data_IF_290514388522
#
_entry.id   IF_290514388522
#
_cell.length_a   1.000
_cell.length_b   1.000
_cell.length_c   1.000
_cell.angle_alpha   90.00
_cell.angle_beta   90.00
_cell.angle_gamma   90.00
#
_symmetry.space_group_name_H-M   'P 1'
#
loop_
_entity.id
_entity.type
_entity.pdbx_description
1 polymer ?
#
# COMPACT_ATOMS: atom_id res chain seq x y z
N UNK A 1 -28.54 -12.34 23.86
CA UNK A 1 -30.10 -12.89 23.71
C UNK A 1 -29.96 -13.75 22.53
N UNK A 2 -29.79 -15.30 22.82
CA UNK A 2 -29.19 -16.03 21.36
C UNK A 2 -30.73 -16.02 21.01
N UNK A 3 -30.87 -15.56 19.36
CA UNK A 3 -31.80 -16.34 18.90
C UNK A 3 -32.42 -18.08 18.98
N UNK A 4 -33.46 -17.92 18.68
CA UNK A 4 -34.19 -19.37 19.22
C UNK A 4 -34.63 -20.08 17.56
N UNK A 5 -33.96 -21.39 17.49
CA UNK A 5 -34.38 -22.12 16.39
C UNK A 5 -35.25 -21.71 15.19
N UNK A 6 -36.55 -21.55 15.73
CA UNK A 6 -37.82 -20.84 15.02
C UNK A 6 -37.27 -19.55 14.36
N UNK A 7 -36.96 -18.52 15.10
CA UNK A 7 -36.18 -17.31 14.32
C UNK A 7 -35.42 -17.45 13.27
N UNK A 8 -34.69 -18.45 13.48
CA UNK A 8 -33.22 -19.04 12.13
C UNK A 8 -34.00 -19.35 10.83
N UNK A 9 -34.78 -20.59 11.35
CA UNK A 9 -36.15 -21.30 10.08
C UNK A 9 -37.13 -20.15 9.31
N UNK A 10 -37.33 -19.15 10.42
CA UNK A 10 -38.17 -18.21 9.36
C UNK A 10 -37.34 -16.90 9.11
N UNK A 11 -36.23 -16.85 9.17
CA UNK A 11 -35.43 -16.20 8.66
C UNK A 11 -34.68 -16.27 7.26
N UNK A 12 -34.56 -17.67 6.82
CA UNK A 12 -34.16 -18.70 5.97
C UNK A 12 -35.29 -18.73 5.15
N UNK A 13 -36.27 -19.06 5.78
CA UNK A 13 -37.68 -18.57 4.45
C UNK A 13 -38.05 -17.48 4.08
N UNK A 14 -37.51 -16.74 4.70
CA UNK A 14 -37.59 -15.10 3.53
C UNK A 14 -36.50 -14.84 2.85
N UNK A 15 -35.59 -15.32 3.30
CA UNK A 15 -34.68 -15.65 2.84
C UNK A 15 -34.41 -16.05 1.13
N UNK A 16 -34.74 -17.41 1.37
CA UNK A 16 -35.40 -18.05 0.18
C UNK A 16 -36.25 -17.51 -0.70
N UNK A 17 -37.82 -16.91 -0.08
CA UNK A 17 -38.47 -15.53 -1.01
C UNK A 17 -37.96 -15.00 -1.25
N UNK A 18 -37.21 -13.92 -1.20
CA UNK A 18 -36.72 -12.95 -1.32
C UNK A 18 -35.46 -13.35 -3.00
N UNK A 19 -34.55 -14.33 -2.73
CA UNK A 19 -34.33 -14.72 -3.64
C UNK A 19 -35.05 -15.07 -4.93
N UNK A 20 -36.07 -15.86 -4.60
CA UNK A 20 -37.01 -16.38 -5.94
C UNK A 20 -37.44 -15.09 -6.78
N UNK A 21 -37.69 -14.16 -5.63
CA UNK A 21 -38.33 -12.93 -6.45
C UNK A 21 -37.32 -12.10 -7.36
N UNK A 22 -36.24 -12.30 -6.80
CA UNK A 22 -34.65 -11.24 -7.21
C UNK A 22 -34.83 -12.63 -8.74
N UNK A 23 -34.84 -13.63 -8.72
CA UNK A 23 -34.49 -14.28 -9.71
C UNK A 23 -35.48 -14.30 -11.20
N UNK A 24 -37.68 -14.45 -9.80
CA UNK A 24 -37.89 -13.83 -11.57
C UNK A 24 -38.08 -12.95 -11.56
N UNK A 25 -37.28 -11.44 -11.02
CA UNK A 25 -37.39 -9.97 -11.78
C UNK A 25 -35.97 -10.26 -13.17
N UNK A 26 -35.19 -10.59 -12.49
CA UNK A 26 -34.23 -11.01 -13.66
C UNK A 26 -34.65 -11.80 -15.02
N UNK A 27 -35.68 -12.73 -14.58
CA UNK A 27 -35.92 -13.32 -16.13
C UNK A 27 -37.14 -12.51 -16.97
N UNK A 28 -37.83 -11.54 -15.81
CA UNK A 28 -38.82 -10.91 -16.82
C UNK A 28 -38.54 -9.75 -17.59
N UNK A 29 -36.93 -9.13 -17.26
CA UNK A 29 -36.41 -7.90 -18.33
C UNK A 29 -36.35 -8.66 -19.37
N UNK A 30 -36.86 -7.22 -20.42
CA UNK A 30 -37.57 -7.44 -21.79
C UNK A 30 -36.17 -7.55 -22.50
N UNK A 31 -36.66 -8.37 -24.06
CA UNK A 31 -35.58 -8.48 -24.61
C UNK A 31 -34.48 -7.55 -25.11
N UNK A 32 -34.43 -6.46 -25.08
CA UNK A 32 -34.32 -5.14 -25.49
C UNK A 32 -32.78 -5.16 -24.59
N UNK A 33 -32.93 -5.41 -23.36
CA UNK A 33 -31.46 -5.85 -22.68
C UNK A 33 -30.57 -6.66 -22.86
N UNK A 34 -30.51 -7.71 -23.57
CA UNK A 34 -29.52 -8.33 -23.48
C UNK A 34 -28.59 -8.09 -24.92
N UNK A 35 -28.11 -6.73 -25.46
CA UNK A 35 -27.55 -6.41 -26.85
C UNK A 35 -26.86 -5.23 -25.08
N UNK A 36 -26.23 -5.11 -24.38
CA UNK A 36 -24.85 -4.16 -24.17
C UNK A 36 -24.08 -5.09 -24.63
N UNK A 37 -23.47 -4.79 -25.97
CA UNK A 37 -22.38 -5.66 -26.25
C UNK A 37 -21.39 -5.41 -25.56
N UNK A 38 -21.06 -6.49 -24.60
CA UNK A 38 -19.79 -6.42 -23.66
C UNK A 38 -18.98 -6.54 -25.22
N UNK A 39 -17.78 -5.04 -25.35
CA UNK A 39 -17.31 -4.99 -26.94
C UNK A 39 -16.16 -5.64 -26.13
N UNK A 40 -15.66 -6.43 -27.17
CA UNK A 40 -14.23 -7.74 -26.76
C UNK A 40 -13.26 -7.00 -25.88
N UNK A 41 -13.02 -5.57 -25.89
CA UNK A 41 -12.10 -4.88 -25.19
C UNK A 41 -13.18 -4.47 -23.48
N UNK A 42 -13.94 -4.66 -23.36
CA UNK A 42 -14.88 -5.20 -21.97
C UNK A 42 -14.54 -6.46 -21.18
N UNK A 43 -14.69 -7.16 -22.17
CA UNK A 43 -14.52 -8.74 -22.13
C UNK A 43 -13.16 -8.73 -21.77
N UNK A 44 -12.11 -8.76 -22.60
CA UNK A 44 -10.68 -8.57 -23.02
C UNK A 44 -10.05 -7.96 -21.67
N UNK A 45 -10.69 -7.32 -21.04
CA UNK A 45 -10.35 -5.96 -19.96
C UNK A 45 -10.74 -7.18 -18.42
N UNK A 46 -11.90 -7.61 -18.73
CA UNK A 46 -12.42 -8.45 -17.57
C UNK A 46 -11.35 -9.80 -17.14
N UNK A 47 -11.37 -10.10 -18.49
CA UNK A 47 -10.23 -11.40 -18.56
C UNK A 47 -9.23 -11.25 -18.04
N UNK A 48 -8.16 -9.97 -18.64
CA UNK A 48 -7.01 -9.23 -18.08
C UNK A 48 -7.27 -9.19 -16.47
N UNK A 49 -7.87 -8.34 -15.72
CA UNK A 49 -8.27 -8.35 -14.73
C UNK A 49 -8.28 -9.33 -13.93
N UNK A 50 -9.23 -10.70 -14.62
CA UNK A 50 -9.55 -12.13 -13.11
C UNK A 50 -8.42 -12.61 -13.96
N UNK A 51 -7.14 -12.55 -14.79
CA UNK A 51 -5.94 -13.16 -14.78
C UNK A 51 -5.00 -12.32 -14.05
N UNK A 52 -5.06 -10.72 -13.45
CA UNK A 52 -4.24 -10.31 -12.87
C UNK A 52 -4.55 -10.78 -11.28
N UNK A 53 -5.50 -10.80 -10.67
CA UNK A 53 -6.52 -10.99 -9.61
C UNK A 53 -6.01 -12.24 -9.29
N UNK A 54 -6.01 -13.71 -10.02
CA UNK A 54 -5.31 -14.71 -9.64
C UNK A 54 -3.55 -14.57 -9.70
N UNK A 55 -3.12 -13.86 -10.30
CA UNK A 55 -1.77 -14.02 -10.29
C UNK A 55 -1.25 -12.94 -8.62
N UNK A 56 -2.30 -12.26 -8.19
CA UNK A 56 -2.49 -11.38 -7.05
C UNK A 56 -2.74 -11.68 -5.94
N UNK A 57 -3.73 -13.17 -5.97
CA UNK A 57 -4.40 -13.80 -5.34
C UNK A 57 -3.22 -15.09 -4.19
N UNK A 58 -2.50 -15.42 -5.63
CA UNK A 58 -1.79 -16.68 -5.62
C UNK A 58 -0.76 -16.27 -3.30
N UNK A 59 -1.06 -17.11 -3.02
CA UNK A 59 -0.53 -16.92 -1.69
C UNK A 59 1.11 -17.70 -1.92
N UNK A 60 2.23 -16.96 -1.53
CA UNK A 60 3.22 -17.63 -1.63
C UNK A 60 4.66 -17.13 -0.59
N UNK A 61 5.08 -17.88 0.03
CA UNK A 61 6.06 -17.83 0.94
C UNK A 61 7.00 -16.52 0.03
N UNK A 62 7.21 -15.95 -1.49
CA UNK A 62 7.78 -14.95 -1.42
C UNK A 62 7.00 -13.79 -1.30
N UNK A 63 5.51 -13.60 -0.56
CA UNK A 63 5.24 -12.22 -0.26
C UNK A 63 5.82 -11.61 0.69
N UNK A 64 6.32 -12.94 1.92
CA UNK A 64 6.60 -12.57 3.21
C UNK A 64 7.90 -11.99 2.82
N UNK A 65 8.76 -12.17 2.04
CA UNK A 65 10.20 -11.58 1.60
C UNK A 65 9.99 -10.20 1.09
N UNK A 66 8.69 -9.90 0.74
CA UNK A 66 8.94 -8.32 0.11
C UNK A 66 8.82 -7.32 1.45
N UNK A 67 7.58 -8.11 2.59
CA UNK A 67 7.58 -7.60 3.74
C UNK A 67 9.02 -7.60 4.59
N UNK A 68 10.14 -8.22 4.70
CA UNK A 68 11.13 -8.65 5.22
C UNK A 68 12.16 -7.19 4.31
N UNK A 69 11.86 -7.03 3.20
CA UNK A 69 13.01 -6.40 2.68
C UNK A 69 12.10 -4.60 2.62
N UNK A 70 10.89 -4.68 3.11
CA UNK A 70 10.63 -3.46 3.34
C UNK A 70 11.21 -2.90 4.94
N UNK A 71 10.83 -4.02 5.69
CA UNK A 71 10.98 -3.63 7.45
C UNK A 71 12.73 -3.28 7.09
N UNK A 72 13.52 -4.18 6.58
CA UNK A 72 14.99 -3.77 6.09
C UNK A 72 15.75 -2.67 6.00
N UNK A 73 15.11 -2.15 4.77
CA UNK A 73 14.97 -0.96 3.86
C UNK A 73 14.81 0.21 5.21
N UNK A 74 13.29 0.38 5.94
CA UNK A 74 13.22 1.21 6.90
C UNK A 74 13.77 0.89 7.92
N UNK A 75 14.29 -0.18 8.61
CA UNK A 75 15.88 -0.29 9.53
C UNK A 75 16.93 0.23 9.47
N UNK A 76 17.39 0.23 8.37
CA UNK A 76 18.70 0.82 7.41
C UNK A 76 18.87 2.78 7.81
N UNK A 77 17.77 3.21 6.76
CA UNK A 77 17.21 4.43 7.09
C UNK A 77 17.19 5.11 8.52
N UNK A 78 16.41 4.27 9.38
CA UNK A 78 16.12 4.94 10.47
C UNK A 78 17.62 4.90 11.41
N UNK A 79 18.54 3.85 11.30
CA UNK A 79 19.91 3.63 11.90
C UNK A 79 20.59 4.99 10.99
N UNK A 80 20.61 5.04 9.93
CA UNK A 80 21.37 6.15 9.65
C UNK A 80 20.82 7.51 9.82
N UNK A 81 19.73 7.78 10.03
CA UNK A 81 19.24 9.07 10.59
C UNK A 81 19.76 9.11 12.12
N UNK A 82 19.43 7.91 12.76
CA UNK A 82 19.97 7.89 14.28
C UNK A 82 21.63 8.65 14.29
N UNK A 83 22.22 7.67 13.18
CA UNK A 83 23.85 8.07 13.62
C UNK A 83 24.37 9.26 12.80
N UNK A 84 23.21 9.99 12.21
CA UNK A 84 23.50 11.47 11.79
C UNK A 84 23.25 12.60 13.05
N UNK A 85 21.85 12.13 13.62
CA UNK A 85 21.59 12.57 15.46
C UNK A 85 22.88 13.29 16.17
N UNK A 86 23.33 11.63 16.23
CA UNK A 86 24.41 11.47 16.93
C UNK A 86 25.43 12.09 16.83
N UNK A 87 25.85 12.60 15.54
CA UNK A 87 26.87 13.14 15.14
C UNK A 87 26.49 14.94 15.04
N UNK A 88 25.61 15.12 15.65
CA UNK A 88 24.94 16.50 15.21
C UNK A 88 24.45 16.73 13.53
N UNK A 89 24.19 16.39 13.55
CA UNK A 89 24.00 16.18 11.42
C UNK A 89 22.43 15.94 11.37
N UNK A 90 21.94 16.76 10.34
CA UNK A 90 20.71 16.19 10.02
C UNK A 90 20.38 15.32 8.63
N UNK A 91 19.45 14.88 8.12
CA UNK A 91 19.09 14.22 6.85
C UNK A 91 18.94 15.58 5.77
N UNK A 92 19.90 15.16 4.59
CA UNK A 92 19.32 16.17 3.38
C UNK A 92 18.62 15.58 2.78
N UNK A 93 17.45 16.35 2.85
CA UNK A 93 16.23 15.92 1.92
C UNK A 93 16.48 16.04 0.45
N UNK A 94 17.71 16.90 -0.18
CA UNK A 94 18.02 17.02 -1.43
C UNK A 94 18.55 15.62 -1.82
N UNK A 95 19.30 15.05 -0.87
CA UNK A 95 20.61 13.88 -1.05
C UNK A 95 21.75 14.15 -1.53
N UNK A 96 21.89 15.40 -1.32
CA UNK A 96 23.29 15.95 -2.82
C UNK A 96 23.04 15.99 -3.99
N UNK A 97 21.89 16.56 -4.35
CA UNK A 97 21.32 16.93 -5.69
C UNK A 97 20.55 17.85 -6.07
N UNK A 98 19.52 18.49 -6.88
CA UNK A 98 19.11 19.89 -6.94
C UNK A 98 17.51 19.75 -6.54
N UNK A 99 17.41 18.03 -6.85
CA UNK A 99 15.51 17.69 -6.54
C UNK A 99 15.55 17.73 -4.89
N UNK A 100 14.62 18.69 -4.56
CA UNK A 100 14.26 19.16 -2.90
C UNK A 100 13.17 17.92 -2.15
N UNK A 101 13.27 16.80 -3.36
CA UNK A 101 12.46 15.60 -2.87
C UNK A 101 13.33 14.44 -3.23
N UNK A 102 14.44 14.53 -3.40
CA UNK A 102 15.34 13.30 -3.78
C UNK A 102 15.52 12.01 -2.62
N UNK A 103 15.76 12.29 -1.23
CA UNK A 103 15.17 11.61 -0.68
C UNK A 103 13.96 10.60 -0.21
N UNK A 104 12.71 11.50 -0.59
CA UNK A 104 11.36 10.88 -0.92
C UNK A 104 11.25 9.85 -1.98
N UNK A 105 11.75 10.44 -3.26
CA UNK A 105 12.10 9.59 -4.16
C UNK A 105 13.13 7.96 -4.31
N UNK A 106 14.42 8.40 -3.49
CA UNK A 106 14.78 7.07 -3.41
C UNK A 106 14.23 6.20 -2.42
N UNK A 107 14.21 6.63 -1.29
CA UNK A 107 13.09 5.56 -0.49
C UNK A 107 12.06 5.27 -1.13
N UNK A 108 11.23 6.01 -2.04
CA UNK A 108 9.96 5.30 -2.60
C UNK A 108 10.23 4.56 -4.14
N UNK A 109 11.59 4.55 -4.83
CA UNK A 109 12.42 3.56 -5.50
C UNK A 109 12.79 2.71 -4.57
N UNK A 110 13.37 2.88 -3.79
CA UNK A 110 14.23 1.65 -3.31
C UNK A 110 12.83 0.31 -2.74
N UNK A 111 11.64 0.87 -2.32
CA UNK A 111 10.63 0.02 -1.82
C UNK A 111 10.04 -0.43 -3.26
N UNK A 112 9.79 0.43 -4.51
CA UNK A 112 8.91 -0.53 -5.44
C UNK A 112 10.16 -1.21 -5.76
N UNK A 113 11.58 -1.12 -5.64
CA UNK A 113 12.67 -2.19 -6.30
C UNK A 113 12.56 -3.80 -5.94
N UNK A 114 12.51 -3.58 -4.10
CA UNK A 114 12.11 -4.08 -3.30
C UNK A 114 10.48 -4.86 -3.59
N UNK A 115 9.29 -4.50 -4.18
CA UNK A 115 8.52 -5.08 -4.67
C UNK A 115 8.48 -5.72 -6.05
N UNK A 116 9.08 -5.44 -6.76
CA UNK A 116 9.72 -5.79 -7.96
C UNK A 116 10.32 -7.13 -8.42
N UNK A 117 11.34 -7.25 -7.75
CA UNK A 117 12.38 -8.31 -7.25
C UNK A 117 11.48 -9.28 -6.15
N UNK A 118 10.24 -8.97 -5.66
CA UNK A 118 9.69 -9.98 -4.79
C UNK A 118 10.63 -10.60 -3.28
N UNK A 119 10.70 -9.10 -3.20
CA UNK A 119 12.06 -8.96 -1.47
C UNK A 119 13.03 -9.68 -1.69
N UNK A 120 13.23 -10.09 -2.80
CA UNK A 120 14.54 -10.55 -2.92
C UNK A 120 15.83 -9.44 -3.28
N UNK A 121 15.62 -8.61 -3.27
CA UNK A 121 16.45 -7.63 -3.20
C UNK A 121 16.17 -6.78 -2.41
N UNK A 122 16.63 -5.93 -1.52
CA UNK A 122 17.00 -4.59 -0.55
C UNK A 122 17.91 -3.42 -0.93
N UNK A 123 17.44 -2.56 -2.08
CA UNK A 123 18.52 -1.59 -2.21
C UNK A 123 18.85 -0.76 -1.13
N UNK A 124 20.09 -0.39 -0.93
CA UNK A 124 20.48 0.37 0.06
C UNK A 124 20.61 1.84 -0.51
N UNK A 125 20.05 2.77 0.51
CA UNK A 125 19.94 4.15 0.24
C UNK A 125 20.60 4.71 1.64
N UNK A 126 21.77 5.49 0.88
CA UNK A 126 22.74 6.70 1.80
C UNK A 126 22.48 7.78 1.93
N UNK A 127 22.21 8.30 3.10
CA UNK A 127 21.37 8.99 3.29
C UNK A 127 22.84 10.43 3.61
N UNK A 128 23.00 11.52 2.67
CA UNK A 128 23.72 12.28 3.25
C UNK A 128 23.68 13.54 3.81
N UNK A 129 24.39 14.16 4.34
CA UNK A 129 23.95 14.86 5.58
C UNK A 129 24.08 16.02 5.26
N UNK A 130 23.41 17.41 6.00
CA UNK A 130 23.66 18.56 5.65
C UNK A 130 23.61 19.08 7.10
N UNK A 131 24.00 20.29 6.87
CA UNK A 131 24.20 21.38 7.92
C UNK A 131 22.93 22.39 8.48
N UNK A 132 21.78 22.36 7.48
CA UNK A 132 20.95 23.15 7.79
C UNK A 132 19.75 22.08 8.43
N UNK A 133 19.37 22.40 9.74
CA UNK A 133 18.41 21.76 10.97
C UNK A 133 16.86 21.70 9.84
N UNK A 134 16.56 21.02 10.16
CA UNK A 134 14.95 20.83 9.25
C UNK A 134 14.21 19.31 10.65
N UNK A 135 13.01 19.44 10.60
CA UNK A 135 12.21 18.92 11.38
C UNK A 135 12.07 17.06 10.31
N UNK A 136 12.71 16.16 10.76
CA UNK A 136 13.11 15.12 9.79
C UNK A 136 11.94 14.02 10.56
N UNK A 137 11.08 14.52 12.43
CA UNK A 137 10.84 13.33 13.28
C UNK A 137 9.43 12.76 12.64
N UNK A 138 8.76 13.65 11.47
CA UNK A 138 7.82 12.65 10.84
C UNK A 138 8.24 11.40 10.16
N UNK A 139 9.88 11.60 9.41
CA UNK A 139 10.08 10.57 8.83
C UNK A 139 10.33 9.45 9.78
N UNK A 140 11.17 9.91 10.65
CA UNK A 140 11.61 8.84 11.88
C UNK A 140 10.37 8.22 12.55
N UNK A 141 9.22 8.59 12.76
CA UNK A 141 8.44 8.08 13.07
C UNK A 141 7.46 6.85 12.20
N UNK A 142 7.34 7.75 10.71
CA UNK A 142 6.51 6.94 9.84
C UNK A 142 7.65 5.82 9.37
N UNK A 143 9.17 5.25 9.85
CA UNK A 143 9.61 4.29 9.60
C UNK A 143 9.81 3.24 10.79
N UNK A 144 9.13 4.26 11.98
CA UNK A 144 9.49 2.92 13.67
C UNK A 144 8.12 2.75 13.38
N UNK A 145 7.11 3.29 12.70
CA UNK A 145 5.67 2.76 12.83
C UNK A 145 5.22 1.59 11.58
N UNK A 146 6.16 2.02 10.60
CA UNK A 146 6.23 0.72 9.45
C UNK A 146 7.18 -0.64 10.43
N UNK A 147 8.07 -0.36 10.75
CA UNK A 147 8.63 -1.30 11.25
C UNK A 147 7.92 -2.35 12.05
N UNK A 148 7.11 -1.55 13.50
CA UNK A 148 5.90 -1.61 13.89
C UNK A 148 4.88 -2.74 13.45
N UNK A 149 4.23 -2.35 12.49
CA UNK A 149 3.06 -2.65 11.45
C UNK A 149 3.54 -4.34 11.00
N UNK A 150 5.01 -3.72 10.35
CA UNK A 150 5.52 -5.15 9.42
C UNK A 150 6.06 -6.28 10.52
N UNK A 151 6.47 -5.67 11.57
CA UNK A 151 7.47 -6.82 12.15
C UNK A 151 6.01 -7.84 12.51
N UNK A 152 4.65 -7.43 12.86
CA UNK A 152 3.82 -8.63 13.48
C UNK A 152 3.09 -8.73 12.30
N UNK A 153 2.61 -8.26 11.42
CA UNK A 153 1.89 -8.73 10.09
C UNK A 153 2.52 -9.92 8.89
N UNK A 154 1.65 -10.40 8.53
CA UNK A 154 2.67 -11.28 6.87
C UNK A 154 1.62 -9.93 5.64
N UNK A 155 2.59 -10.21 4.80
CA UNK A 155 1.90 -10.01 3.77
C UNK A 155 0.94 -11.11 3.16
N UNK A 156 0.12 -11.65 3.04
CA UNK A 156 -0.92 -13.14 2.54
C UNK A 156 -0.79 -13.23 0.96
N UNK A 157 -0.27 -11.73 0.05
CA UNK A 157 -0.93 -12.12 -1.57
C UNK A 157 -0.07 -10.82 -1.65
N UNK A 158 0.02 -10.93 -3.48
CA UNK A 158 1.25 -9.63 -3.84
C UNK A 158 0.17 -8.33 -3.68
N UNK A 159 -1.24 -8.51 -3.80
CA UNK A 159 -1.68 -7.55 -3.86
C UNK A 159 -2.09 -6.29 -2.27
N UNK A 160 -1.91 -6.88 -1.15
CA UNK A 160 -1.63 -6.37 -0.06
C UNK A 160 -0.18 -5.63 -0.16
N UNK A 161 1.22 -5.98 -0.39
CA UNK A 161 1.89 -5.81 -0.06
C UNK A 161 2.37 -4.32 -1.62
N UNK A 162 1.68 -4.35 -2.39
CA UNK A 162 1.24 -3.87 -3.69
C UNK A 162 0.34 -2.03 -2.65
N UNK A 163 -0.75 -2.42 -2.36
CA UNK A 163 -1.46 -1.95 -1.52
C UNK A 163 -0.50 -0.92 -0.46
N UNK A 164 0.20 -1.64 0.33
CA UNK A 164 1.28 -1.18 1.56
C UNK A 164 2.03 -0.19 1.14
N UNK A 165 2.61 -0.79 0.05
CA UNK A 165 3.56 0.44 -0.61
C UNK A 165 2.86 1.72 -1.62
N UNK A 166 1.95 1.69 -2.00
CA UNK A 166 1.17 2.60 -2.70
C UNK A 166 0.49 3.74 -1.21
N UNK A 167 -0.21 2.98 -0.42
CA UNK A 167 -0.03 3.84 1.02
C UNK A 167 0.86 4.30 1.40
N UNK A 168 2.31 4.33 1.48
CA UNK A 168 3.18 4.19 1.95
C UNK A 168 4.34 5.70 1.14
N UNK A 169 3.79 5.28 -0.45
CA UNK A 169 4.28 6.50 -1.06
C UNK A 169 3.35 7.77 -0.99
N UNK A 170 2.46 7.42 -0.66
CA UNK A 170 1.17 8.46 -0.22
C UNK A 170 1.50 9.09 0.53
N UNK A 171 1.84 8.49 1.77
CA UNK A 171 2.37 9.30 3.15
C UNK A 171 3.72 10.06 3.39
N UNK A 172 4.34 9.55 2.40
CA UNK A 172 5.92 9.78 2.51
C UNK A 172 5.92 11.32 1.35
N UNK A 173 5.18 11.27 0.30
CA UNK A 173 5.16 12.33 0.09
C UNK A 173 4.65 13.31 0.49
N UNK A 174 2.75 13.17 1.47
CA UNK A 174 2.54 14.47 2.20
C UNK A 174 3.37 14.87 3.37
N UNK A 175 4.47 13.53 4.42
CA UNK A 175 5.51 13.93 4.94
C UNK A 175 6.33 14.95 4.36
N UNK A 176 6.80 14.98 3.50
CA UNK A 176 7.64 16.09 2.51
C UNK A 176 7.30 16.74 2.05
N UNK A 177 5.82 17.30 1.34
CA UNK A 177 5.57 18.02 1.11
C UNK A 177 5.01 19.03 2.29
N UNK A 178 5.00 18.52 3.69
CA UNK A 178 4.54 19.31 4.55
C UNK A 178 5.83 19.93 5.11
N UNK A 179 6.81 19.18 4.88
CA UNK A 179 7.96 20.51 5.10
C UNK A 179 8.31 21.59 3.91
N UNK A 180 7.95 21.86 2.76
CA UNK A 180 7.61 22.88 2.12
C UNK A 180 6.73 23.83 2.60
N UNK A 181 6.03 24.17 2.87
CA UNK A 181 4.61 24.83 3.80
C UNK A 181 5.06 25.35 5.02
N UNK A 182 5.80 24.22 5.95
CA UNK A 182 6.26 24.87 6.70
C UNK A 182 7.46 26.27 6.72
N UNK A 183 8.18 26.23 5.69
CA UNK A 183 8.94 27.30 5.70
C UNK A 183 8.67 28.16 4.69
N UNK A 184 7.29 28.19 4.24
CA UNK A 184 6.15 29.16 3.98
C UNK A 184 5.71 30.00 4.88
N UNK A 185 5.71 29.78 5.81
CA UNK A 185 5.18 30.27 7.52
C UNK A 185 6.19 30.67 8.55
N UNK A 186 7.44 30.37 7.71
CA UNK A 186 8.32 31.28 8.87
C UNK A 186 9.62 32.41 8.04
N UNK A 187 8.36 32.85 7.34
CA UNK A 187 9.06 34.06 6.55
C UNK A 187 8.48 35.13 6.78
#
# INVERSE_FOLDING_TARGET
>A
MGYTVPEYFEANRRLAKTISEAQRMENQRPPYCQARMVSDRVENAANRVSEFIEIFTWETRNTDLIRTAFVDIARNLRRQIVCLRENGCWPDHFNGTANRFQLQEDVSVAFLKALYSNGRHTPRIDIKSTDVAWDYSRIEQYLLDMERQLRHATFDNLLEAVTYYEKSDVLLRFIFKFLDNEKILLK
#
